data_IF_917446078680
#
_entry.id   IF_917446078680
#
_cell.length_a   1.000
_cell.length_b   1.000
_cell.length_c   1.000
_cell.angle_alpha   90.00
_cell.angle_beta   90.00
_cell.angle_gamma   90.00
#
_symmetry.space_group_name_H-M   'P 1'
#
loop_
_entity.id
_entity.type
_entity.pdbx_description
1 polymer ?
#
# COMPACT_ATOMS: atom_id res chain seq x y z
N UNK A 1 33.33 2.23 2.88
CA UNK A 1 32.76 2.15 1.80
C UNK A 1 31.61 2.78 1.85
N UNK A 2 30.92 4.41 1.34
CA UNK A 2 29.96 4.73 2.04
C UNK A 2 28.90 4.47 1.14
N UNK A 3 28.13 3.25 1.08
CA UNK A 3 26.65 2.73 0.18
C UNK A 3 25.62 3.61 0.47
N UNK A 4 26.34 4.70 -0.65
CA UNK A 4 25.09 5.54 -1.21
C UNK A 4 23.55 4.73 -1.28
N UNK A 5 22.38 5.13 -0.17
CA UNK A 5 21.09 4.54 -0.11
C UNK A 5 20.51 5.27 -1.38
N UNK A 6 20.67 4.89 -2.82
CA UNK A 6 19.73 5.71 -3.42
C UNK A 6 18.00 5.01 -3.35
N UNK A 7 17.49 5.89 -2.54
CA UNK A 7 16.08 5.94 -2.43
C UNK A 7 15.34 6.10 -3.64
N UNK A 8 15.11 5.75 -4.89
CA UNK A 8 14.10 5.90 -5.57
C UNK A 8 12.98 6.81 -5.35
N UNK A 9 13.16 8.28 -5.48
CA UNK A 9 12.63 9.06 -4.36
C UNK A 9 10.89 9.12 -5.00
N UNK A 10 10.27 8.18 -4.95
CA UNK A 10 8.84 8.26 -5.17
C UNK A 10 8.16 7.18 -4.29
N UNK A 11 8.07 7.29 -3.62
CA UNK A 11 7.15 6.40 -2.42
C UNK A 11 5.60 7.02 -2.75
N UNK A 12 4.71 6.20 -3.32
CA UNK A 12 3.19 6.33 -3.22
C UNK A 12 2.98 6.89 -1.33
N UNK A 13 2.61 8.19 -1.71
CA UNK A 13 1.77 8.25 -0.30
C UNK A 13 0.80 7.42 -0.28
N UNK A 14 0.48 6.67 0.87
CA UNK A 14 -1.02 6.64 1.42
C UNK A 14 -2.10 6.96 0.95
N UNK A 15 -2.07 8.44 0.76
CA UNK A 15 -3.02 9.08 0.47
C UNK A 15 -3.21 8.88 -0.99
N UNK A 16 -2.51 8.88 -2.08
CA UNK A 16 -2.06 9.01 -3.57
C UNK A 16 -2.72 7.46 -3.59
N UNK A 17 -2.25 6.47 -3.02
CA UNK A 17 -2.92 5.20 -3.15
C UNK A 17 -4.36 4.93 -2.89
N UNK A 18 -4.84 5.27 -1.97
CA UNK A 18 -6.08 5.85 -1.66
C UNK A 18 -7.24 6.17 -2.30
N UNK A 19 -6.58 7.73 -2.96
CA UNK A 19 -7.31 8.45 -3.57
C UNK A 19 -7.29 7.75 -5.35
N UNK A 20 -6.55 7.23 -5.57
CA UNK A 20 -6.36 6.06 -7.06
C UNK A 20 -7.54 5.19 -6.67
N UNK A 21 -7.18 4.44 -5.64
CA UNK A 21 -8.72 3.28 -5.31
C UNK A 21 -10.02 3.70 -5.42
N UNK A 22 -10.11 5.17 -4.70
CA UNK A 22 -11.73 5.86 -4.56
C UNK A 22 -11.83 6.01 -6.18
N UNK A 23 -11.00 6.47 -6.69
CA UNK A 23 -11.32 6.79 -8.54
C UNK A 23 -11.73 5.82 -9.26
N UNK A 24 -10.55 4.96 -8.92
CA UNK A 24 -10.78 3.38 -9.61
C UNK A 24 -12.12 3.06 -9.26
N UNK A 25 -12.76 2.19 -8.00
CA UNK A 25 -14.06 2.08 -7.42
C UNK A 25 -14.59 2.21 -8.50
N UNK A 26 -14.98 4.05 -8.19
CA UNK A 26 -16.73 4.73 -9.03
C UNK A 26 -16.24 4.62 -10.29
N UNK A 27 -14.99 4.49 -10.97
CA UNK A 27 -14.68 4.28 -12.33
C UNK A 27 -15.57 2.92 -13.26
N UNK A 28 -15.22 1.68 -12.13
CA UNK A 28 -15.79 0.49 -12.35
C UNK A 28 -16.89 0.47 -12.17
N UNK A 29 -17.63 1.15 -11.24
CA UNK A 29 -19.58 1.13 -10.96
C UNK A 29 -19.98 1.47 -11.81
N UNK A 30 -19.41 2.90 -12.59
CA UNK A 30 -20.16 3.87 -13.91
C UNK A 30 -20.05 2.31 -14.92
N UNK A 31 -18.42 2.15 -14.91
CA UNK A 31 -18.54 0.85 -16.24
C UNK A 31 -19.44 -0.08 -16.06
N UNK A 32 -19.88 -0.58 -15.14
CA UNK A 32 -20.99 -1.57 -14.78
C UNK A 32 -22.59 -1.14 -15.28
N UNK A 33 -22.71 -0.08 -14.24
CA UNK A 33 -23.98 0.59 -14.64
C UNK A 33 -24.23 1.00 -16.28
N UNK A 34 -23.17 1.56 -16.77
CA UNK A 34 -23.18 1.49 -18.14
C UNK A 34 -23.53 0.24 -19.25
N UNK A 35 -22.08 -0.55 -19.01
CA UNK A 35 -22.75 -2.49 -19.33
C UNK A 35 -24.20 -2.87 -19.07
N UNK A 36 -24.75 -2.73 -17.80
CA UNK A 36 -25.78 -3.35 -17.39
C UNK A 36 -27.27 -2.30 -18.32
N UNK A 37 -26.99 -1.06 -18.49
CA UNK A 37 -28.15 -0.50 -19.42
C UNK A 37 -27.75 -0.43 -21.10
N UNK A 38 -27.43 -0.90 -21.54
CA UNK A 38 -26.83 -1.20 -22.55
C UNK A 38 -27.34 -2.47 -22.89
N UNK A 39 -27.35 -3.96 -22.22
CA UNK A 39 -27.84 -4.95 -22.40
C UNK A 39 -29.46 -5.12 -22.10
N UNK A 40 -29.56 -3.71 -20.98
CA UNK A 40 -31.31 -3.90 -20.72
C UNK A 40 -31.88 -3.03 -21.96
N UNK A 41 -31.05 -2.18 -22.61
CA UNK A 41 -31.58 -1.75 -24.38
C UNK A 41 -31.38 -2.54 -25.40
N UNK A 42 -31.11 -3.44 -25.08
CA UNK A 42 -30.36 -4.29 -26.49
C UNK A 42 -29.84 -3.48 -27.45
N UNK A 43 -28.87 -2.56 -26.45
CA UNK A 43 -27.70 -2.19 -27.17
C UNK A 43 -26.05 -2.70 -27.39
N UNK A 44 -25.87 -2.99 -28.26
CA UNK A 44 -24.00 -3.86 -28.08
C UNK A 44 -23.45 -2.82 -27.26
N UNK A 45 -22.72 -4.05 -26.58
CA UNK A 45 -21.67 -4.18 -25.45
C UNK A 45 -20.57 -4.65 -26.26
N UNK A 46 -19.41 -4.39 -25.30
CA UNK A 46 -17.99 -5.12 -25.51
C UNK A 46 -18.04 -6.55 -25.63
N UNK A 47 -17.30 -7.23 -26.55
CA UNK A 47 -17.29 -9.04 -26.85
C UNK A 47 -17.03 -9.33 -25.50
N UNK A 48 -16.17 -8.85 -24.45
CA UNK A 48 -16.07 -9.82 -23.37
C UNK A 48 -17.52 -9.50 -22.40
N UNK A 49 -18.72 -8.64 -22.88
CA UNK A 49 -20.54 -9.76 -22.15
C UNK A 49 -21.10 -9.79 -22.89
N UNK A 50 -20.37 -10.50 -24.19
CA UNK A 50 -21.23 -10.67 -25.34
C UNK A 50 -22.10 -12.29 -25.04
N UNK A 51 -23.46 -12.17 -24.67
CA UNK A 51 -23.98 -13.64 -24.49
C UNK A 51 -24.11 -13.83 -22.69
N UNK A 52 -23.67 -12.61 -22.39
CA UNK A 52 -23.28 -12.68 -20.55
C UNK A 52 -25.39 -11.70 -20.46
N UNK A 53 -25.55 -12.39 -19.15
CA UNK A 53 -26.69 -12.18 -18.77
C UNK A 53 -26.57 -11.06 -17.17
N UNK A 54 -27.85 -10.61 -17.04
CA UNK A 54 -27.71 -9.44 -16.05
C UNK A 54 -27.13 -9.75 -14.50
N UNK A 55 -27.43 -11.47 -14.41
CA UNK A 55 -27.16 -12.65 -13.48
C UNK A 55 -25.61 -12.48 -13.23
N UNK A 56 -24.88 -12.21 -14.33
CA UNK A 56 -23.21 -12.96 -14.83
C UNK A 56 -23.06 -11.46 -14.54
N UNK A 57 -23.38 -10.71 -15.01
CA UNK A 57 -22.42 -8.96 -14.92
C UNK A 57 -21.97 -8.55 -13.23
N UNK A 58 -23.35 -8.64 -12.16
CA UNK A 58 -22.97 -8.60 -11.21
C UNK A 58 -21.77 -9.07 -10.46
N UNK A 59 -21.83 -10.52 -10.20
CA UNK A 59 -20.57 -11.23 -10.19
C UNK A 59 -19.31 -10.80 -10.68
N UNK A 60 -19.38 -11.04 -11.99
CA UNK A 60 -18.17 -10.48 -12.81
C UNK A 60 -17.46 -8.71 -12.50
N UNK A 61 -18.40 -7.87 -12.47
CA UNK A 61 -17.69 -6.55 -11.25
C UNK A 61 -17.36 -6.81 -9.79
N UNK A 62 -18.29 -7.26 -9.38
CA UNK A 62 -17.75 -7.77 -7.57
C UNK A 62 -16.57 -8.77 -7.57
N UNK A 63 -16.23 -9.33 -8.86
CA UNK A 63 -14.88 -10.20 -8.37
C UNK A 63 -14.15 -8.81 -8.60
N UNK A 64 -14.22 -8.08 -9.39
CA UNK A 64 -12.88 -6.99 -10.25
C UNK A 64 -12.83 -6.14 -8.63
N UNK A 65 -14.07 -5.78 -8.53
CA UNK A 65 -13.88 -5.05 -6.93
C UNK A 65 -12.99 -5.72 -5.84
N UNK A 66 -13.28 -6.87 -5.64
CA UNK A 66 -12.27 -7.54 -4.72
C UNK A 66 -11.09 -7.75 -5.03
N UNK A 67 -10.64 -7.89 -6.07
CA UNK A 67 -9.25 -7.85 -6.69
C UNK A 67 -9.09 -6.53 -6.19
N UNK A 68 -9.46 -5.14 -6.75
CA UNK A 68 -8.78 -3.76 -6.44
C UNK A 68 -9.06 -3.94 -5.15
N UNK A 69 -9.95 -4.27 -3.85
CA UNK A 69 -9.57 -4.22 -2.74
C UNK A 69 -8.72 -4.63 -2.15
N UNK A 70 -7.84 -5.80 -2.71
CA UNK A 70 -7.11 -7.16 -2.52
C UNK A 70 -5.46 -6.27 -2.73
N UNK A 71 -5.27 -5.39 -3.61
CA UNK A 71 -4.55 -5.35 -4.53
C UNK A 71 -3.90 -3.73 -3.72
N UNK A 72 -4.85 -3.03 -3.06
CA UNK A 72 -4.74 -1.47 -2.89
C UNK A 72 -4.44 -2.01 -1.07
N UNK A 73 -4.96 -2.92 -0.35
CA UNK A 73 -4.55 -3.46 0.92
C UNK A 73 -2.97 -3.94 0.59
N UNK A 74 -2.39 -4.68 0.16
CA UNK A 74 -1.12 -5.22 -0.10
C UNK A 74 0.07 -3.72 -0.41
N UNK A 75 -0.58 -3.01 -1.62
CA UNK A 75 -0.16 -1.44 -1.78
C UNK A 75 0.21 -0.57 -0.54
N UNK A 76 -0.91 -0.51 0.36
CA UNK A 76 -1.19 0.19 1.86
C UNK A 76 -0.15 0.07 2.63
N UNK A 77 -0.42 -1.42 2.75
CA UNK A 77 0.44 -2.04 3.73
C UNK A 77 2.44 -1.86 3.29
N UNK A 78 2.22 -2.32 2.12
CA UNK A 78 3.60 -1.90 0.91
C UNK A 78 4.55 -0.92 1.75
N UNK A 79 3.22 0.30 1.19
CA UNK A 79 3.55 2.01 1.24
C UNK A 79 3.82 1.96 2.75
N UNK A 80 3.21 1.72 3.72
CA UNK A 80 3.20 1.85 5.61
C UNK A 80 4.87 1.57 5.67
N UNK A 81 5.00 -0.13 5.52
CA UNK A 81 6.45 -0.86 6.08
C UNK A 81 7.34 0.03 5.05
N UNK A 82 7.69 0.18 3.72
CA UNK A 82 8.48 1.24 3.43
C UNK A 82 9.10 2.70 4.68
N UNK A 83 7.28 3.42 4.81
CA UNK A 83 7.75 4.39 5.40
C UNK A 83 8.42 4.43 6.48
N UNK A 84 7.74 3.56 7.36
CA UNK A 84 8.32 2.92 8.90
C UNK A 84 10.02 2.70 8.74
N UNK A 85 10.53 1.89 7.57
CA UNK A 85 11.96 1.36 7.36
C UNK A 85 13.10 2.57 7.15
N UNK A 86 12.23 3.41 6.09
CA UNK A 86 12.98 4.99 6.22
C UNK A 86 13.18 5.41 7.66
N UNK A 87 12.08 6.01 8.06
CA UNK A 87 11.92 6.20 9.74
C UNK A 87 13.07 5.97 10.48
N UNK A 88 13.44 4.80 10.74
CA UNK A 88 14.04 3.91 11.17
C UNK A 88 15.63 4.23 10.83
N UNK A 89 15.56 3.99 9.84
CA UNK A 89 17.00 4.35 8.92
C UNK A 89 17.47 6.10 8.80
N UNK A 90 16.86 6.71 8.82
CA UNK A 90 17.01 8.43 8.85
C UNK A 90 17.06 8.49 10.47
N UNK A 91 16.46 8.16 11.11
CA UNK A 91 16.77 8.21 12.47
C UNK A 91 17.94 7.59 13.63
N UNK A 92 18.55 6.77 12.11
CA UNK A 92 19.98 6.00 12.48
C UNK A 92 21.36 6.81 11.89
N UNK A 93 20.76 7.25 10.88
CA UNK A 93 21.50 7.94 10.00
C UNK A 93 21.96 9.57 9.88
N UNK A 94 20.79 9.93 10.79
CA UNK A 94 21.20 11.61 11.44
C UNK A 94 21.91 11.52 12.70
N UNK A 95 22.15 10.87 12.92
CA UNK A 95 22.95 10.12 14.24
C UNK A 95 24.29 10.89 14.67
N UNK A 96 24.43 12.54 14.42
CA UNK A 96 24.78 12.91 15.80
C UNK A 96 24.79 13.76 16.75
N UNK A 97 23.57 13.91 16.48
CA UNK A 97 22.65 14.29 18.38
C UNK A 97 21.56 13.28 18.87
N UNK A 98 22.71 12.70 20.06
CA UNK A 98 21.39 11.51 20.24
C UNK A 98 20.57 12.05 21.34
N UNK A 99 19.10 12.18 20.17
CA UNK A 99 18.23 12.86 21.04
C UNK A 99 17.30 12.54 22.51
N UNK A 100 16.75 11.24 22.14
CA UNK A 100 15.94 10.68 22.59
C UNK A 100 16.09 9.06 22.62
N UNK A 101 15.39 8.05 23.57
CA UNK A 101 15.81 6.73 24.55
C UNK A 101 15.21 6.10 23.00
N UNK A 102 14.53 6.16 22.20
CA UNK A 102 14.32 5.77 20.76
C UNK A 102 15.29 5.17 19.77
N UNK A 103 15.96 7.01 19.17
CA UNK A 103 17.14 6.99 18.73
C UNK A 103 18.20 5.96 19.65
N UNK A 104 18.00 6.14 20.43
CA UNK A 104 19.99 5.08 20.95
C UNK A 104 19.46 3.54 20.68
N UNK A 105 17.83 3.25 20.95
CA UNK A 105 18.27 1.59 20.91
C UNK A 105 18.14 1.28 19.68
N UNK A 106 17.22 1.92 17.95
CA UNK A 106 17.08 2.08 17.29
C UNK A 106 18.73 1.58 16.36
N UNK A 107 19.65 2.78 16.93
CA UNK A 107 21.23 2.54 16.50
C UNK A 107 21.94 1.23 16.55
N UNK A 108 21.56 0.79 18.17
CA UNK A 108 22.12 -0.34 18.61
C UNK A 108 21.78 -1.57 18.05
N UNK A 109 20.01 -1.65 17.41
CA UNK A 109 19.77 -2.55 17.00
C UNK A 109 20.77 -2.69 15.20
N UNK A 110 20.44 -1.30 14.74
CA UNK A 110 21.36 -0.87 13.16
C UNK A 110 22.84 -1.43 13.59
N UNK A 111 23.67 -1.19 14.76
CA UNK A 111 25.16 -1.86 14.61
C UNK A 111 24.97 -3.23 15.11
N UNK A 112 24.01 -4.46 15.19
CA UNK A 112 23.53 -5.23 15.23
C UNK A 112 23.50 -5.96 13.98
N UNK A 113 21.84 -5.66 13.50
CA UNK A 113 21.64 -6.23 11.80
C UNK A 113 21.94 -5.01 10.62
N UNK A 114 22.09 -4.39 10.85
CA UNK A 114 22.47 -3.02 9.81
C UNK A 114 20.99 -3.06 9.17
N UNK A 115 20.69 -2.83 7.63
CA UNK A 115 19.73 -3.12 6.81
C UNK A 115 19.06 -4.23 7.26
N UNK A 116 18.91 -5.38 7.65
CA UNK A 116 18.77 -6.28 7.37
C UNK A 116 17.37 -6.67 8.76
N UNK A 117 17.45 -5.33 9.56
CA UNK A 117 16.58 -5.62 10.82
C UNK A 117 15.22 -5.94 9.46
N UNK A 118 14.48 -6.52 10.82
CA UNK A 118 12.96 -7.10 10.39
C UNK A 118 12.10 -5.80 11.30
N UNK A 119 10.77 -5.63 9.77
CA UNK A 119 10.37 -4.10 10.55
C UNK A 119 9.42 -4.76 11.58
N UNK A 120 8.88 -6.46 11.65
CA UNK A 120 7.66 -6.48 12.43
C UNK A 120 8.37 -6.99 13.92
N UNK A 121 9.36 -7.87 13.81
CA UNK A 121 9.93 -8.57 14.88
C UNK A 121 11.27 -7.64 15.66
N UNK A 122 11.87 -6.77 14.83
CA UNK A 122 12.84 -5.75 15.34
C UNK A 122 12.08 -4.04 15.53
N UNK A 123 11.72 -3.61 14.38
CA UNK A 123 11.82 -2.43 14.68
C UNK A 123 10.59 -1.88 15.12
N UNK A 124 9.34 -2.35 15.03
CA UNK A 124 8.34 -1.88 15.60
C UNK A 124 8.11 -2.67 17.52
N UNK A 125 8.93 -4.07 17.59
CA UNK A 125 8.87 -4.42 19.43
C UNK A 125 9.85 -3.45 19.27
N UNK A 126 11.12 -2.89 19.11
CA UNK A 126 11.60 -2.05 19.44
C UNK A 126 11.10 -0.60 20.01
N UNK A 127 10.72 -0.29 19.33
CA UNK A 127 9.59 1.27 19.11
C UNK A 127 8.60 1.11 20.55
N UNK A 128 7.52 0.22 20.37
CA UNK A 128 6.80 -0.07 21.61
C UNK A 128 7.56 -0.43 23.02
N UNK A 129 9.03 -0.76 23.03
CA UNK A 129 9.77 -0.58 24.60
C UNK A 129 9.56 1.40 24.99
N UNK A 130 9.54 1.72 24.02
CA UNK A 130 9.85 3.50 24.14
C UNK A 130 8.02 3.98 24.34
N UNK A 131 7.35 3.34 23.51
CA UNK A 131 5.82 3.56 23.23
C UNK A 131 5.21 2.62 23.13
N UNK A 132 4.45 2.51 24.71
CA UNK A 132 3.40 1.01 24.64
C UNK A 132 2.40 1.26 23.93
N UNK A 133 2.04 2.60 23.97
CA UNK A 133 0.48 2.66 23.36
C UNK A 133 -0.09 2.57 21.79
#
# INVERSE_FOLDING_TARGET
MSSSFASSGEQLSLTKIWKWYEETEQAIDIYQQEVTHALVSGKCVSKTFSGMTRKDINPYFFQHKKELEQLVSLNLMASAEASLRLDYLRRVLRGRKKKNKIDKIFKDLYNQKGNRANLRDDILEMWKTVHPE
#
